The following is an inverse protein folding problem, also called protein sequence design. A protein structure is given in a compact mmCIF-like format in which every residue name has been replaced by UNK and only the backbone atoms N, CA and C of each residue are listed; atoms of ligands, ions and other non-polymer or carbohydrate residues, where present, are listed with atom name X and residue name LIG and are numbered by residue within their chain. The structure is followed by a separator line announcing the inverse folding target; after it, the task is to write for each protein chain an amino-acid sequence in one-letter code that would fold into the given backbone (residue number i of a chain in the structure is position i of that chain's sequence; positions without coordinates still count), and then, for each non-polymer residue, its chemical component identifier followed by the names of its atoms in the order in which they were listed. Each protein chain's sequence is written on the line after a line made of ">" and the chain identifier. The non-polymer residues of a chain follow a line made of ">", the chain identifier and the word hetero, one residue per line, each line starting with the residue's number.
data_IF_516424738918
#
_entry.id   IF_516424738918
#
_cell.length_a   1.000
_cell.length_b   1.000
_cell.length_c   1.000
_cell.angle_alpha   90.00
_cell.angle_beta   90.00
_cell.angle_gamma   90.00
#
_symmetry.space_group_name_H-M   'P 1'
#
loop_
_entity.id
_entity.type
_entity.pdbx_description
1 polymer ?
#
# COMPACT_ATOMS: atom_id res chain seq x y z
N UNK A 1 13.69 -6.49 -35.28
CA UNK A 1 13.07 -5.82 -34.32
C UNK A 1 14.11 -5.42 -33.55
N UNK A 2 13.80 -4.24 -33.57
CA UNK A 2 14.78 -3.73 -32.32
C UNK A 2 14.56 -2.65 -32.11
N UNK A 3 13.64 -1.82 -32.40
CA UNK A 3 12.92 -0.61 -32.14
C UNK A 3 12.25 -0.78 -30.49
N UNK A 4 11.65 -1.89 -30.46
CA UNK A 4 10.87 -2.45 -29.42
C UNK A 4 11.74 -2.31 -28.18
N UNK A 5 12.66 -2.86 -27.78
CA UNK A 5 13.49 -2.80 -26.73
C UNK A 5 13.69 -1.32 -26.30
N UNK A 6 14.13 -0.31 -27.02
CA UNK A 6 14.58 0.68 -26.86
C UNK A 6 13.12 1.80 -25.87
N UNK A 7 12.19 1.52 -26.57
CA UNK A 7 11.00 2.39 -26.42
C UNK A 7 10.09 1.30 -25.05
N UNK A 8 10.16 0.39 -24.63
CA UNK A 8 10.64 -0.29 -23.74
C UNK A 8 11.29 0.06 -22.09
N UNK A 9 12.39 0.33 -23.00
CA UNK A 9 13.61 0.68 -21.58
C UNK A 9 13.29 2.35 -21.47
N UNK A 10 12.75 3.18 -22.28
CA UNK A 10 12.76 4.29 -21.93
C UNK A 10 10.96 4.35 -21.49
N UNK A 11 10.02 3.64 -21.74
CA UNK A 11 8.62 3.48 -20.90
C UNK A 11 8.69 3.36 -19.30
N UNK A 12 9.88 2.58 -18.69
CA UNK A 12 9.96 1.83 -17.72
C UNK A 12 10.21 3.10 -17.22
N UNK A 13 11.57 3.45 -17.52
CA UNK A 13 12.68 5.26 -16.55
C UNK A 13 11.20 6.34 -16.89
N UNK A 14 10.53 6.32 -17.33
CA UNK A 14 9.31 7.64 -17.53
C UNK A 14 8.28 7.32 -16.36
N UNK A 15 8.21 5.53 -16.17
CA UNK A 15 7.02 5.25 -15.52
C UNK A 15 7.36 5.33 -14.29
N UNK A 16 8.15 5.27 -13.68
CA UNK A 16 9.33 4.72 -12.12
C UNK A 16 9.10 6.50 -11.79
N UNK A 17 9.11 7.13 -12.27
CA UNK A 17 9.41 8.75 -11.87
C UNK A 17 7.81 9.32 -11.67
N UNK A 18 6.90 9.34 -12.80
CA UNK A 18 5.85 9.86 -11.59
C UNK A 18 5.23 8.29 -10.69
N UNK A 19 5.14 7.61 -10.41
CA UNK A 19 5.28 6.96 -9.86
C UNK A 19 5.90 7.47 -8.00
N UNK A 20 7.44 7.97 -8.28
CA UNK A 20 8.04 8.46 -6.98
C UNK A 20 7.11 10.09 -6.77
N UNK A 21 7.16 10.76 -7.89
CA UNK A 21 6.22 12.19 -7.53
C UNK A 21 5.10 11.81 -6.54
N UNK A 22 3.69 10.55 -7.12
CA UNK A 22 2.86 10.58 -6.81
C UNK A 22 2.94 9.99 -5.47
N UNK A 23 3.61 9.31 -4.99
CA UNK A 23 3.57 8.89 -3.90
C UNK A 23 4.15 9.89 -2.67
N UNK A 24 5.05 10.81 -3.30
CA UNK A 24 5.80 11.49 -2.62
C UNK A 24 4.36 12.97 -2.21
N UNK A 25 3.88 13.33 -3.27
CA UNK A 25 2.57 13.99 -2.97
C UNK A 25 1.77 13.17 -1.97
N UNK A 26 1.11 11.98 -2.19
CA UNK A 26 0.66 11.35 -1.31
C UNK A 26 0.87 11.57 0.22
N UNK A 27 1.96 11.23 0.76
CA UNK A 27 3.24 11.52 1.77
C UNK A 27 3.16 12.53 2.54
N UNK A 28 3.04 14.28 1.68
CA UNK A 28 2.84 15.26 1.88
C UNK A 28 1.72 15.77 2.35
N UNK A 29 0.92 15.71 1.21
CA UNK A 29 -0.46 16.63 0.90
C UNK A 29 -1.32 15.18 1.93
N UNK A 30 -1.76 14.51 1.68
CA UNK A 30 -2.47 13.36 2.80
C UNK A 30 -2.16 12.91 4.37
N UNK A 31 -0.82 13.49 4.20
CA UNK A 31 -0.14 12.67 5.38
C UNK A 31 -0.64 10.95 5.80
N UNK A 32 -0.54 10.28 4.76
CA UNK A 32 -0.82 9.15 3.80
C UNK A 32 -0.25 7.86 5.20
N UNK A 33 1.05 7.92 5.39
CA UNK A 33 1.59 7.00 6.52
C UNK A 33 0.85 7.05 7.79
N UNK A 34 0.75 8.53 8.34
CA UNK A 34 0.26 8.36 9.63
C UNK A 34 -1.15 7.62 9.75
N UNK A 35 -2.26 8.13 8.50
CA UNK A 35 -3.66 7.17 8.92
C UNK A 35 -3.22 5.48 8.40
N UNK A 36 -1.76 5.19 7.59
CA UNK A 36 -1.64 3.96 7.39
C UNK A 36 -1.49 3.16 9.04
N UNK A 37 -0.75 4.00 9.71
CA UNK A 37 -0.14 3.60 10.93
C UNK A 37 -1.32 3.75 11.74
N UNK A 38 -2.35 4.56 11.87
CA UNK A 38 -3.64 4.66 12.81
C UNK A 38 -4.60 3.60 12.58
N UNK A 39 -4.87 3.52 10.87
CA UNK A 39 -5.43 1.87 10.87
C UNK A 39 -4.75 1.03 10.85
N UNK A 40 -3.32 0.64 10.89
CA UNK A 40 -2.60 -0.45 10.97
C UNK A 40 -2.90 -0.89 12.82
N UNK A 41 -2.66 0.04 13.44
CA UNK A 41 -2.67 0.26 15.04
C UNK A 41 -4.18 -0.53 15.30
N UNK A 42 -5.48 -0.10 14.63
CA UNK A 42 -6.36 0.01 15.14
C UNK A 42 -7.04 -1.62 14.71
N UNK A 43 -6.66 -1.91 13.33
CA UNK A 43 -6.86 -3.19 12.56
C UNK A 43 -6.29 -3.97 13.72
N UNK A 44 -4.86 -3.88 14.39
CA UNK A 44 -3.84 -5.08 15.09
C UNK A 44 -4.73 -5.32 16.63
N UNK A 45 -5.69 -4.34 17.09
CA UNK A 45 -6.83 -4.44 17.67
C UNK A 45 -7.01 -6.23 18.00
N UNK A 46 -7.25 -7.26 19.18
CA UNK A 46 -7.82 -8.40 19.21
C UNK A 46 -8.92 -8.87 18.42
N UNK A 47 -10.29 -7.34 18.61
CA UNK A 47 -11.59 -7.58 18.09
C UNK A 47 -11.62 -6.95 16.41
N UNK A 48 -10.56 -6.41 15.80
CA UNK A 48 -10.57 -6.15 14.28
C UNK A 48 -9.65 -7.23 13.59
N UNK A 49 -8.53 -7.93 14.71
CA UNK A 49 -7.18 -8.51 13.65
C UNK A 49 -8.33 -9.98 13.05
N UNK A 50 -9.37 -10.15 13.92
CA UNK A 50 -10.17 -11.86 13.26
C UNK A 50 -10.59 -11.32 12.26
N UNK A 51 -10.93 -10.32 11.99
CA UNK A 51 -11.52 -9.92 10.57
C UNK A 51 -10.79 -9.68 9.64
N UNK A 52 -9.99 -9.23 9.87
CA UNK A 52 -8.76 -8.49 8.86
C UNK A 52 -8.00 -9.91 8.64
N UNK A 53 -7.54 -10.92 9.22
CA UNK A 53 -6.74 -11.91 9.01
C UNK A 53 -7.35 -12.66 7.63
N UNK A 54 -7.16 -12.52 6.61
CA UNK A 54 -7.62 -12.85 5.38
C UNK A 54 -6.51 -13.98 5.27
N UNK A 55 -7.09 -15.15 5.53
CA UNK A 55 -5.88 -16.31 5.53
C UNK A 55 -5.10 -17.31 6.14
N UNK A 56 -5.33 -16.73 7.54
CA UNK A 56 -3.84 -16.25 8.46
C UNK A 56 -2.64 -15.66 8.17
N UNK A 57 -2.79 -14.74 7.28
CA UNK A 57 -1.74 -13.69 7.00
C UNK A 57 -0.98 -12.57 8.41
N UNK A 58 -1.77 -12.37 9.17
CA UNK A 58 -1.65 -11.86 10.60
C UNK A 58 -1.99 -12.84 11.64
N UNK A 59 -2.78 -13.64 11.89
CA UNK A 59 -3.04 -14.28 12.97
C UNK A 59 -1.76 -15.66 13.23
N UNK A 60 -0.82 -15.89 13.75
CA UNK A 60 0.03 -17.40 13.93
C UNK A 60 -0.53 -18.31 14.15
N UNK A 61 -1.19 -18.24 14.99
CA UNK A 61 -2.01 -19.96 15.36
C UNK A 61 -3.41 -19.71 15.47
N UNK A 62 -4.09 -20.21 15.18
CA UNK A 62 -5.76 -20.71 15.24
C UNK A 62 -6.40 -20.94 16.60
N UNK A 63 -5.53 -21.26 17.40
CA UNK A 63 -5.93 -21.06 18.63
C UNK A 63 -5.67 -20.06 19.61
N UNK A 64 -5.03 -18.81 19.22
CA UNK A 64 -4.63 -17.51 19.81
C UNK A 64 -4.65 -16.73 19.15
N UNK A 65 -5.80 -16.69 18.34
CA UNK A 65 -6.72 -15.39 17.61
C UNK A 65 -6.63 -13.69 18.29
N UNK A 66 -5.44 -13.72 19.63
CA UNK A 66 -5.22 -12.47 19.96
C UNK A 66 -4.13 -12.05 19.74
N UNK A 67 -3.05 -12.69 19.57
CA UNK A 67 -1.89 -12.57 19.10
C UNK A 67 -1.36 -12.58 17.13
N UNK A 68 -0.87 -11.19 17.11
CA UNK A 68 -0.34 -10.82 15.70
C UNK A 68 0.66 -11.48 14.93
N UNK A 69 1.21 -11.81 13.90
CA UNK A 69 1.83 -12.62 13.79
C UNK A 69 3.66 -11.57 12.85
N UNK A 70 4.05 -10.84 14.47
CA UNK A 70 4.99 -9.86 14.33
C UNK A 70 5.94 -10.23 13.86
N UNK A 71 6.52 -11.50 13.68
CA UNK A 71 8.10 -12.44 13.39
C UNK A 71 8.14 -12.34 11.60
N UNK A 72 6.92 -12.10 10.91
CA UNK A 72 6.52 -11.70 10.02
C UNK A 72 6.76 -10.01 9.11
N UNK A 73 6.36 -9.35 9.62
CA UNK A 73 6.46 -7.89 9.87
C UNK A 73 7.32 -7.01 10.07
N UNK A 74 7.74 -6.31 9.22
CA UNK A 74 8.90 -5.60 9.17
C UNK A 74 8.17 -3.61 9.37
N UNK A 75 8.86 -3.71 11.03
CA UNK A 75 8.55 -1.86 10.83
C UNK A 75 9.13 -1.24 9.24
N UNK A 76 8.72 -0.08 9.07
CA UNK A 76 9.23 0.98 8.66
C UNK A 76 9.92 2.13 9.18
N UNK A 77 10.58 3.03 8.56
CA UNK A 77 11.00 4.16 8.98
C UNK A 77 10.10 5.24 9.74
N UNK A 78 8.89 5.31 9.03
CA UNK A 78 7.96 5.72 9.15
C UNK A 78 7.07 4.91 10.32
N UNK A 79 7.58 3.65 10.92
CA UNK A 79 6.68 2.73 12.09
C UNK A 79 5.46 2.10 11.13
N UNK A 80 5.26 2.64 10.25
CA UNK A 80 4.03 1.37 9.29
C UNK A 80 4.65 -0.13 9.27
N UNK A 81 3.88 -1.22 9.55
CA UNK A 81 4.32 -2.11 9.54
C UNK A 81 4.59 -3.07 7.62
N UNK A 82 4.68 -3.25 7.41
CA UNK A 82 5.68 -4.04 5.97
C UNK A 82 5.63 -5.60 6.29
N UNK A 83 5.24 -6.03 4.88
CA UNK A 83 5.44 -8.01 4.84
C UNK A 83 5.59 -7.86 3.72
N UNK A 84 6.81 -8.66 3.22
CA UNK A 84 7.67 -8.44 2.01
C UNK A 84 8.21 -7.03 1.22
N UNK A 85 8.67 -6.12 2.25
CA UNK A 85 8.70 -4.71 1.68
C UNK A 85 7.06 -4.17 0.87
N UNK A 86 6.27 -4.64 1.30
CA UNK A 86 4.83 -3.89 1.19
C UNK A 86 4.14 -3.65 2.03
N UNK A 87 3.50 -2.08 2.12
CA UNK A 87 3.53 -2.06 3.34
C UNK A 87 1.66 -2.88 3.89
N UNK A 88 1.57 -3.30 4.49
CA UNK A 88 0.47 -3.64 4.80
C UNK A 88 -1.16 -2.39 4.80
N UNK A 89 -1.88 -2.71 3.70
CA UNK A 89 -3.08 -2.09 3.97
C UNK A 89 -4.20 -2.51 4.28
N UNK A 90 -4.43 -2.32 5.83
CA UNK A 90 -5.75 -2.79 6.11
C UNK A 90 -7.39 -2.05 5.47
N UNK A 91 -7.97 -3.05 5.65
CA UNK A 91 -9.40 -2.33 5.34
C UNK A 91 -9.98 -1.91 6.27
N UNK A 92 -9.24 -1.98 7.79
CA UNK A 92 -10.24 -0.90 8.76
C UNK A 92 -9.70 0.44 8.22
N UNK A 93 -10.36 1.58 8.39
CA UNK A 93 -10.41 2.53 8.04
C UNK A 93 -10.70 3.20 6.63
N UNK A 94 -11.39 2.38 5.76
CA UNK A 94 -11.39 2.91 4.33
C UNK A 94 -10.19 3.88 3.66
N UNK A 95 -9.00 3.11 4.01
CA UNK A 95 -7.48 3.65 3.87
C UNK A 95 -7.93 3.35 2.13
N UNK A 96 -7.51 2.14 1.73
CA UNK A 96 -8.03 1.67 -0.05
C UNK A 96 -8.79 3.02 -0.97
N UNK A 97 -10.06 3.26 -0.45
CA UNK A 97 -10.96 3.80 -0.96
C UNK A 97 -10.24 5.20 -0.98
N UNK A 98 -10.15 5.94 0.03
CA UNK A 98 -9.06 7.39 0.06
C UNK A 98 -7.74 7.39 -0.69
N UNK A 99 -6.88 6.37 -1.03
CA UNK A 99 -5.87 6.40 -1.45
C UNK A 99 -6.02 5.97 -3.05
N UNK A 100 -7.93 5.77 -3.50
CA UNK A 100 -8.06 5.34 -4.63
C UNK A 100 -8.52 6.68 -5.37
N UNK A 101 -9.45 7.22 -4.33
CA UNK A 101 -9.85 8.30 -4.47
C UNK A 101 -9.41 9.69 -4.80
N UNK A 102 -8.39 10.07 -3.76
CA UNK A 102 -7.44 11.31 -3.89
C UNK A 102 -6.27 10.86 -5.06
N UNK A 103 -5.95 9.67 -5.06
CA UNK A 103 -4.90 9.25 -6.67
C UNK A 103 -5.62 9.66 -7.72
N UNK A 104 -6.87 9.46 -8.40
CA UNK A 104 -7.65 10.35 -9.12
C UNK A 104 -7.79 11.59 -8.85
N UNK A 105 -7.97 12.17 -8.26
CA UNK A 105 -8.15 13.69 -7.98
C UNK A 105 -7.07 14.47 -8.20
N UNK A 106 -6.05 14.21 -7.83
CA UNK A 106 -4.49 14.12 -8.04
C UNK A 106 -4.20 14.92 -9.05
N UNK A 107 -3.66 16.09 -9.60
CA UNK A 107 -3.09 16.64 -10.88
C UNK A 107 -2.44 15.88 -11.79
N UNK A 108 -1.72 14.98 -11.25
CA UNK A 108 -0.79 14.16 -11.83
C UNK A 108 -1.18 12.79 -11.99
N UNK A 109 -2.72 12.76 -11.97
CA UNK A 109 -3.32 11.26 -12.88
C UNK A 109 -3.64 11.34 -14.35
N UNK A 110 -2.71 10.73 -14.78
CA UNK A 110 -2.97 10.76 -16.14
C UNK A 110 -3.80 9.68 -16.26
N UNK A 111 -4.82 9.23 -16.23
CA UNK A 111 -6.47 8.71 -16.60
C UNK A 111 -5.71 7.24 -17.20
N UNK A 112 -5.36 6.56 -16.03
CA UNK A 112 -5.64 5.14 -16.46
C UNK A 112 -6.68 4.63 -15.65
N UNK A 113 -7.44 3.57 -15.90
CA UNK A 113 -8.40 2.72 -15.62
C UNK A 113 -7.73 2.31 -14.27
N UNK A 114 -8.72 2.00 -13.36
CA UNK A 114 -8.62 2.10 -11.93
C UNK A 114 -7.60 0.71 -11.90
N UNK A 115 -7.51 -0.27 -12.58
CA UNK A 115 -7.03 -1.43 -12.40
C UNK A 115 -5.48 -1.15 -12.31
N UNK A 116 -5.09 -0.52 -13.48
CA UNK A 116 -3.68 -0.20 -14.02
C UNK A 116 -3.17 1.07 -12.53
N UNK A 117 -4.06 1.93 -12.30
CA UNK A 117 -3.51 2.66 -10.72
C UNK A 117 -3.58 2.05 -9.49
N UNK A 118 -4.67 0.61 -8.80
CA UNK A 118 -4.15 -0.67 -8.22
C UNK A 118 -3.23 -1.24 -8.55
N UNK A 119 -2.48 -1.47 -9.70
CA UNK A 119 -1.07 -2.00 -9.95
C UNK A 119 0.00 -0.67 -9.40
N UNK A 120 -0.31 0.08 -9.95
CA UNK A 120 1.36 1.04 -9.76
C UNK A 120 1.15 1.48 -7.99
N UNK A 121 -0.09 1.77 -7.69
CA UNK A 121 0.27 1.75 -5.88
C UNK A 121 0.58 0.84 -5.43
N UNK A 122 0.51 -0.84 -5.71
CA UNK A 122 0.67 -1.90 -5.22
C UNK A 122 2.56 -1.91 -5.15
N UNK A 123 2.78 -1.09 -5.67
CA UNK A 123 4.29 -0.89 -6.22
C UNK A 123 4.58 -0.09 -4.66
N UNK A 124 4.14 0.61 -4.53
CA UNK A 124 4.65 1.93 -3.71
C UNK A 124 4.26 1.39 -2.31
N UNK A 125 2.85 1.17 -1.74
CA UNK A 125 2.45 0.53 -0.56
C UNK A 125 1.88 -0.81 -0.64
#
# INVERSE_FOLDING_TARGET
>A
GKANVVADALSRKERIKPLRVRALVMTIVLDLPKQILEAQTESMKPKNLKVEDVGGMLIENSKDLEKPKKEKLEPRADETLCLNNISLLPWYGELRTLIMHESHKLKYSVHLGFDKMYQDMKLLY
#
